data_IF_421690933265
#
_entry.id   IF_421690933265
#
_cell.length_a   1.000
_cell.length_b   1.000
_cell.length_c   1.000
_cell.angle_alpha   90.00
_cell.angle_beta   90.00
_cell.angle_gamma   90.00
#
_symmetry.space_group_name_H-M   'P 1'
#
loop_
_entity.id
_entity.type
_entity.pdbx_description
1 polymer ?
#
# COMPACT_ATOMS: atom_id res chain seq x y z
N UNK A 1 9.14 28.88 32.56
CA UNK A 1 9.46 29.64 31.56
C UNK A 1 8.23 30.87 31.82
N UNK A 2 9.26 31.88 31.38
CA UNK A 2 8.44 33.01 31.61
C UNK A 2 6.79 33.04 30.60
N UNK A 3 5.85 33.81 31.63
CA UNK A 3 3.98 33.73 31.30
C UNK A 3 4.45 33.92 29.76
N UNK A 4 5.22 34.72 29.20
CA UNK A 4 4.82 35.24 27.53
C UNK A 4 5.25 34.61 26.63
N UNK A 5 6.01 33.32 26.96
CA UNK A 5 6.94 32.02 26.00
C UNK A 5 5.33 30.81 25.85
N UNK A 6 4.62 30.12 26.80
CA UNK A 6 3.89 29.80 26.89
C UNK A 6 2.20 30.11 26.33
N UNK A 7 2.33 31.59 26.38
CA UNK A 7 1.33 31.85 25.40
C UNK A 7 1.40 32.39 24.04
N UNK A 8 2.74 32.33 23.50
CA UNK A 8 2.72 32.25 22.03
C UNK A 8 2.71 30.72 21.69
N UNK A 9 3.35 29.86 23.02
CA UNK A 9 3.30 28.18 22.00
C UNK A 9 1.51 27.67 21.96
N UNK A 10 0.91 28.44 23.29
CA UNK A 10 -0.58 27.99 22.70
C UNK A 10 -1.30 28.58 22.04
N UNK A 11 -1.17 30.08 21.32
CA UNK A 11 -1.09 30.50 20.14
C UNK A 11 -1.04 29.80 18.70
N UNK A 12 -0.33 29.18 18.86
CA UNK A 12 0.68 28.90 17.62
C UNK A 12 0.26 27.44 17.53
N UNK A 13 0.02 27.07 18.64
CA UNK A 13 -0.89 25.50 18.72
C UNK A 13 -1.70 25.67 18.39
N UNK A 14 -2.66 26.24 19.02
CA UNK A 14 -4.34 26.32 18.77
C UNK A 14 -4.89 26.95 17.31
N UNK A 15 -4.24 27.64 16.88
CA UNK A 15 -4.07 28.42 15.22
C UNK A 15 -3.83 27.10 14.16
N UNK A 16 -3.30 26.53 15.04
CA UNK A 16 -3.06 25.59 14.00
C UNK A 16 -4.33 23.97 14.04
N UNK A 17 -4.36 23.21 15.12
CA UNK A 17 -4.64 22.75 15.79
C UNK A 17 -6.49 22.77 15.31
N UNK A 18 -7.04 23.68 15.71
CA UNK A 18 -8.37 24.10 14.95
C UNK A 18 -8.55 24.50 13.70
N UNK A 19 -7.64 24.57 13.10
CA UNK A 19 -7.85 24.85 11.46
C UNK A 19 -8.69 23.57 10.61
N UNK A 20 -9.27 24.12 10.09
CA UNK A 20 -10.17 23.11 9.73
C UNK A 20 -9.31 22.16 8.44
N UNK A 21 -8.35 22.32 8.06
CA UNK A 21 -7.33 21.77 7.18
C UNK A 21 -6.31 20.79 8.43
N UNK A 22 -6.47 21.36 9.32
CA UNK A 22 -5.54 20.26 10.51
C UNK A 22 -6.32 18.71 10.48
N UNK A 23 -7.27 19.42 11.05
CA UNK A 23 -8.36 18.34 11.09
C UNK A 23 -8.60 16.94 10.05
N UNK A 24 -8.68 18.07 8.73
CA UNK A 24 -8.92 17.16 7.79
C UNK A 24 -7.27 16.05 7.28
N UNK A 25 -6.54 16.77 7.11
CA UNK A 25 -5.27 16.68 7.13
C UNK A 25 -4.80 15.04 7.80
N UNK A 26 -5.23 15.80 9.42
CA UNK A 26 -5.30 14.44 10.33
C UNK A 26 -5.83 13.18 10.44
N UNK A 27 -6.96 13.42 10.23
CA UNK A 27 -8.54 12.74 10.46
C UNK A 27 -8.56 11.79 8.88
N UNK A 28 -8.47 12.77 7.77
CA UNK A 28 -8.55 11.82 6.60
C UNK A 28 -7.82 10.98 6.48
N UNK A 29 -6.18 10.90 6.36
CA UNK A 29 -5.33 10.05 6.12
C UNK A 29 -5.76 8.60 6.49
N UNK A 30 -5.59 8.72 7.89
CA UNK A 30 -6.39 7.27 8.52
C UNK A 30 -8.12 7.03 7.77
N UNK A 31 -8.53 8.02 7.45
CA UNK A 31 -10.14 7.51 7.03
C UNK A 31 -9.88 7.25 5.71
N UNK A 32 -8.69 7.85 4.69
CA UNK A 32 -8.93 7.39 3.51
C UNK A 32 -7.93 5.91 3.15
N UNK A 33 -6.84 5.47 4.42
CA UNK A 33 -6.41 4.13 4.35
C UNK A 33 -7.73 3.28 4.36
N UNK A 34 -8.40 3.75 5.81
CA UNK A 34 -9.38 2.74 6.03
C UNK A 34 -10.66 2.22 4.84
N UNK A 35 -10.64 3.06 4.23
CA UNK A 35 -11.51 3.53 2.75
C UNK A 35 -10.76 2.71 2.10
N UNK A 36 -9.05 2.47 1.53
CA UNK A 36 -9.32 1.77 0.63
C UNK A 36 -8.52 0.49 0.85
N UNK A 37 -8.64 0.03 2.12
CA UNK A 37 -8.69 -1.17 2.59
C UNK A 37 -10.14 -1.96 2.20
N UNK A 38 -11.15 -1.24 3.12
CA UNK A 38 -12.43 -1.46 3.38
C UNK A 38 -13.12 -1.61 1.62
N UNK A 39 -12.91 -0.64 0.80
CA UNK A 39 -14.30 -0.38 -0.14
C UNK A 39 -13.67 -1.91 -1.11
N UNK A 40 -12.40 -1.99 -1.67
CA UNK A 40 -12.07 -3.19 -2.33
C UNK A 40 -12.39 -4.50 -1.95
N UNK A 41 -12.04 -4.36 -0.42
CA UNK A 41 -12.68 -5.83 0.46
C UNK A 41 -14.67 -6.33 0.32
N UNK A 42 -15.29 -4.76 0.67
CA UNK A 42 -15.75 -5.07 0.09
C UNK A 42 -16.71 -5.21 -1.32
N UNK A 43 -16.17 -4.57 -2.00
CA UNK A 43 -16.34 -5.31 -3.03
C UNK A 43 -15.87 -6.63 -3.97
N UNK A 44 -14.38 -7.19 -3.40
CA UNK A 44 -14.46 -8.85 -3.46
C UNK A 44 -15.14 -9.42 -2.73
N UNK A 45 -15.94 -9.27 -1.79
CA UNK A 45 -16.70 -9.97 -1.17
C UNK A 45 -18.00 -10.21 -1.83
N UNK A 46 -18.59 -9.04 -2.16
CA UNK A 46 -20.02 -9.31 -2.85
C UNK A 46 -19.77 -9.07 -4.54
N UNK A 47 -18.74 -8.77 -4.87
CA UNK A 47 -17.88 -8.68 -6.35
C UNK A 47 -17.54 -10.01 -6.42
N UNK A 48 -17.75 -11.46 -5.62
CA UNK A 48 -17.68 -12.46 -6.74
C UNK A 48 -17.88 -12.02 -7.53
N UNK A 49 -17.26 -12.04 -8.68
CA UNK A 49 -16.74 -12.20 -9.81
C UNK A 49 -18.80 -12.89 -10.27
N UNK A 50 -19.49 -11.77 -11.13
CA UNK A 50 -20.69 -12.43 -11.22
C UNK A 50 -20.42 -13.21 -12.45
N UNK A 51 -21.28 -14.71 -11.59
CA UNK A 51 -20.60 -16.26 -12.11
C UNK A 51 -21.10 -16.26 -13.48
N UNK A 52 -19.56 -16.01 -13.79
CA UNK A 52 -19.83 -16.15 -15.73
C UNK A 52 -20.06 -17.19 -15.62
N UNK A 53 -20.52 -17.69 -16.37
CA UNK A 53 -20.85 -19.05 -17.12
C UNK A 53 -20.34 -19.62 -17.67
N UNK A 54 -18.89 -20.32 -17.65
CA UNK A 54 -18.37 -20.57 -19.24
C UNK A 54 -18.50 -22.47 -19.54
N UNK A 55 -19.08 -22.87 -20.79
CA UNK A 55 -19.23 -24.22 -21.22
C UNK A 55 -17.84 -24.98 -21.85
N UNK A 56 -17.18 -25.79 -21.38
CA UNK A 56 -16.24 -26.20 -21.88
C UNK A 56 -16.43 -27.31 -23.09
N UNK A 57 -16.61 -27.27 -24.14
CA UNK A 57 -16.63 -28.65 -25.01
C UNK A 57 -15.25 -29.09 -25.33
N UNK A 58 -15.69 -30.28 -24.65
CA UNK A 58 -13.89 -30.98 -24.83
C UNK A 58 -14.36 -32.63 -26.06
N UNK A 59 -13.49 -32.62 -26.87
CA UNK A 59 -13.98 -33.47 -27.95
C UNK A 59 -12.74 -34.46 -27.01
N UNK A 60 -12.03 -34.31 -26.43
CA UNK A 60 -10.93 -35.03 -26.16
C UNK A 60 -11.12 -36.65 -25.03
N UNK A 61 -12.34 -35.67 -24.40
CA UNK A 61 -13.04 -36.33 -22.90
C UNK A 61 -11.62 -36.55 -21.66
N UNK A 62 -10.50 -35.97 -22.08
CA UNK A 62 -9.49 -36.30 -20.91
C UNK A 62 -9.33 -34.75 -20.40
N UNK A 63 -9.42 -33.36 -20.84
CA UNK A 63 -9.22 -32.01 -20.62
C UNK A 63 -9.84 -31.47 -19.52
N UNK A 64 -11.48 -31.75 -19.78
CA UNK A 64 -12.55 -31.01 -19.21
C UNK A 64 -12.14 -31.07 -17.56
N UNK A 65 -12.24 -32.24 -16.95
CA UNK A 65 -11.64 -32.53 -15.90
C UNK A 65 -10.58 -31.99 -14.57
N UNK A 66 -9.68 -32.13 -15.91
CA UNK A 66 -7.97 -31.02 -15.45
C UNK A 66 -8.45 -29.42 -15.35
N UNK A 67 -9.13 -28.75 -15.91
CA UNK A 67 -9.52 -27.50 -16.23
C UNK A 67 -10.37 -27.21 -15.44
N UNK A 68 -11.73 -27.60 -15.36
CA UNK A 68 -12.59 -27.43 -14.65
C UNK A 68 -12.08 -26.81 -13.06
N UNK A 69 -11.82 -27.80 -12.52
CA UNK A 69 -11.33 -27.29 -10.96
C UNK A 69 -10.80 -25.93 -11.14
N UNK A 70 -9.73 -25.70 -11.38
CA UNK A 70 -8.51 -24.34 -11.57
C UNK A 70 -9.35 -23.37 -12.17
N UNK A 71 -10.40 -23.45 -13.00
CA UNK A 71 -11.51 -22.36 -13.36
C UNK A 71 -12.32 -21.95 -12.01
N UNK A 72 -13.09 -23.46 -11.62
CA UNK A 72 -14.06 -23.01 -10.65
C UNK A 72 -13.16 -22.27 -9.26
N UNK A 73 -12.29 -22.50 -8.83
CA UNK A 73 -11.34 -22.05 -7.86
C UNK A 73 -11.07 -20.61 -8.21
N UNK A 74 -11.21 -20.12 -9.79
CA UNK A 74 -10.88 -18.84 -9.77
C UNK A 74 -12.43 -17.92 -10.47
N UNK A 75 -13.22 -18.77 -9.59
CA UNK A 75 -14.87 -18.15 -9.72
C UNK A 75 -15.38 -18.30 -10.81
N UNK A 76 -15.36 -18.88 -11.85
CA UNK A 76 -16.27 -18.99 -13.24
C UNK A 76 -16.95 -20.24 -12.49
N UNK A 77 -18.59 -20.27 -13.21
CA UNK A 77 -19.32 -21.50 -13.03
C UNK A 77 -19.13 -22.33 -14.19
N UNK A 78 -18.03 -23.36 -14.56
CA UNK A 78 -17.83 -24.02 -15.60
C UNK A 78 -18.77 -25.61 -15.79
N UNK A 79 -19.32 -25.50 -17.02
CA UNK A 79 -20.75 -26.62 -17.27
C UNK A 79 -20.07 -27.46 -18.55
N UNK A 80 -19.77 -28.49 -18.02
CA UNK A 80 -19.27 -29.71 -19.51
C UNK A 80 -20.46 -29.69 -20.36
N UNK A 81 -20.15 -29.42 -21.99
CA UNK A 81 -20.87 -29.70 -22.85
C UNK A 81 -20.47 -30.79 -23.86
N UNK A 82 -21.13 -31.39 -24.47
CA UNK A 82 -20.88 -32.85 -25.29
C UNK A 82 -20.66 -32.30 -26.61
N UNK A 83 -19.75 -32.74 -27.36
CA UNK A 83 -19.26 -32.54 -28.65
C UNK A 83 -20.39 -32.64 -29.34
N UNK A 84 -21.30 -32.49 -29.93
CA UNK A 84 -21.42 -32.66 -31.10
C UNK A 84 -22.31 -31.57 -32.55
N UNK A 85 -22.84 -31.97 -34.11
CA UNK A 85 -22.55 -31.06 -35.01
C UNK A 85 -23.27 -30.16 -34.48
N UNK A 86 -22.92 -28.90 -35.32
CA UNK A 86 -23.09 -27.63 -34.49
C UNK A 86 -23.00 -26.95 -33.22
N UNK A 87 -22.39 -27.55 -32.16
CA UNK A 87 -22.18 -27.40 -31.22
C UNK A 87 -21.39 -25.97 -30.62
N UNK A 88 -20.71 -25.26 -31.53
CA UNK A 88 -20.12 -24.32 -31.35
C UNK A 88 -21.18 -22.96 -31.93
N UNK A 89 -21.82 -23.22 -32.25
CA UNK A 89 -22.76 -21.98 -33.18
C UNK A 89 -23.78 -22.25 -32.17
N UNK A 90 -24.16 -23.43 -31.46
CA UNK A 90 -25.07 -23.33 -30.82
C UNK A 90 -25.22 -22.47 -29.32
N UNK A 91 -23.64 -22.67 -28.78
CA UNK A 91 -23.23 -22.02 -27.91
C UNK A 91 -22.76 -20.73 -27.92
N UNK A 92 -22.90 -20.42 -29.18
CA UNK A 92 -22.21 -18.83 -29.77
C UNK A 92 -23.76 -18.13 -29.73
N UNK A 93 -24.93 -18.78 -29.46
CA UNK A 93 -26.14 -18.58 -29.53
C UNK A 93 -26.08 -17.97 -28.51
N UNK A 94 -26.28 -18.77 -27.30
CA UNK A 94 -26.46 -18.88 -26.11
C UNK A 94 -25.69 -17.86 -25.35
N UNK A 95 -24.30 -17.95 -25.95
CA UNK A 95 -23.32 -16.29 -24.79
C UNK A 95 -24.08 -15.32 -26.06
N UNK A 96 -24.49 -15.10 -27.02
CA UNK A 96 -25.36 -13.89 -27.62
C UNK A 96 -26.01 -13.33 -27.16
N UNK A 97 -27.55 -14.32 -26.11
CA UNK A 97 -28.61 -14.05 -25.46
C UNK A 97 -28.24 -14.03 -24.41
N UNK A 98 -26.82 -14.11 -23.44
CA UNK A 98 -26.26 -13.80 -22.57
C UNK A 98 -26.53 -15.20 -21.47
N UNK A 99 -27.18 -15.94 -21.84
CA UNK A 99 -26.81 -17.47 -20.73
C UNK A 99 -25.77 -18.13 -20.87
N UNK A 100 -24.98 -17.34 -21.56
CA UNK A 100 -23.28 -17.93 -21.08
C UNK A 100 -22.29 -16.83 -21.30
N UNK A 101 -21.33 -16.69 -20.55
CA UNK A 101 -20.11 -15.67 -20.64
C UNK A 101 -19.50 -15.99 -21.87
N UNK A 102 -19.00 -17.17 -22.08
CA UNK A 102 -18.39 -17.78 -23.02
C UNK A 102 -18.37 -19.15 -23.12
N UNK A 103 -17.71 -19.68 -24.27
CA UNK A 103 -17.22 -21.54 -24.57
C UNK A 103 -15.59 -21.37 -24.61
N UNK A 104 -15.24 -22.49 -24.20
CA UNK A 104 -13.83 -23.08 -24.47
C UNK A 104 -14.18 -24.22 -25.77
N UNK A 105 -13.42 -24.43 -26.47
CA UNK A 105 -13.18 -25.49 -27.58
C UNK A 105 -11.97 -26.17 -27.06
N UNK A 106 -11.98 -27.69 -27.18
CA UNK A 106 -10.94 -28.35 -26.38
C UNK A 106 -10.99 -29.70 -28.04
N UNK A 107 -9.97 -30.15 -28.66
CA UNK A 107 -9.87 -30.93 -28.99
C UNK A 107 -8.67 -31.97 -29.34
N UNK A 108 -8.49 -32.86 -30.14
CA UNK A 108 -7.29 -33.47 -30.00
C UNK A 108 -5.96 -32.93 -30.25
N UNK A 109 -6.20 -31.50 -31.01
CA UNK A 109 -4.83 -31.15 -31.83
C UNK A 109 -4.35 -30.01 -29.95
N UNK A 110 -5.14 -29.50 -29.07
CA UNK A 110 -5.18 -29.12 -28.10
C UNK A 110 -4.53 -30.31 -27.25
N UNK A 111 -4.46 -31.40 -27.18
CA UNK A 111 -3.87 -32.26 -26.50
C UNK A 111 -2.09 -31.86 -27.17
N UNK A 112 -2.06 -31.63 -28.39
CA UNK A 112 -0.83 -32.02 -28.61
C UNK A 112 0.14 -31.02 -28.90
N UNK A 113 -0.51 -29.83 -29.36
CA UNK A 113 -0.03 -28.10 -29.33
C UNK A 113 -0.27 -27.36 -28.12
N UNK A 114 -1.65 -27.51 -27.57
CA UNK A 114 -1.61 -26.71 -26.07
C UNK A 114 -2.54 -25.09 -26.42
N UNK A 115 -2.95 -24.98 -27.94
CA UNK A 115 -3.77 -24.36 -28.78
C UNK A 115 -4.83 -24.56 -28.65
N UNK A 116 -6.13 -23.67 -27.79
CA UNK A 116 -7.65 -23.72 -27.69
C UNK A 116 -7.88 -22.43 -27.84
N UNK A 117 -9.15 -22.63 -28.64
CA UNK A 117 -10.17 -21.44 -28.95
C UNK A 117 -10.88 -21.20 -27.59
N UNK A 118 -10.75 -19.85 -27.66
CA UNK A 118 -11.38 -19.41 -26.09
C UNK A 118 -12.58 -18.29 -27.20
N UNK A 119 -13.83 -18.49 -27.07
CA UNK A 119 -14.96 -17.57 -27.54
C UNK A 119 -16.02 -16.60 -26.26
N UNK A 120 -15.57 -15.96 -26.60
CA UNK A 120 -16.23 -14.82 -25.00
C UNK A 120 -17.00 -13.59 -25.97
N UNK A 121 -18.27 -13.05 -25.07
CA UNK A 121 -19.33 -12.46 -25.09
C UNK A 121 -18.33 -11.24 -25.12
N UNK A 122 -17.42 -10.72 -24.23
CA UNK A 122 -16.56 -9.51 -23.45
C UNK A 122 -15.38 -10.17 -23.70
N UNK A 123 -13.99 -9.03 -23.92
CA UNK A 123 -13.05 -9.22 -23.35
C UNK A 123 -12.57 -9.68 -22.02
N UNK A 124 -11.86 -10.82 -22.12
CA UNK A 124 -11.28 -10.90 -20.47
C UNK A 124 -10.42 -9.60 -20.27
N UNK A 125 -10.25 -9.79 -18.52
CA UNK A 125 -9.20 -8.76 -18.21
C UNK A 125 -7.51 -9.76 -18.35
N UNK A 126 -6.22 -8.80 -18.84
CA UNK A 126 -4.93 -9.76 -19.25
C UNK A 126 -4.70 -10.78 -18.13
N UNK A 127 -5.38 -10.53 -16.39
CA UNK A 127 -4.88 -11.34 -15.27
C UNK A 127 -5.71 -12.93 -15.91
N UNK A 128 -7.26 -12.76 -16.15
CA UNK A 128 -7.78 -13.72 -16.67
C UNK A 128 -7.74 -14.30 -17.91
N UNK A 129 -6.90 -13.74 -19.24
CA UNK A 129 -6.60 -14.10 -19.69
C UNK A 129 -4.89 -15.23 -19.88
N UNK A 130 -3.96 -14.57 -18.83
CA UNK A 130 -3.31 -15.69 -18.40
C UNK A 130 -3.66 -17.16 -17.28
N UNK A 131 -4.93 -16.59 -16.77
CA UNK A 131 -5.19 -17.70 -15.97
C UNK A 131 -5.48 -18.61 -16.95
N UNK A 132 -6.63 -18.29 -17.90
CA UNK A 132 -7.22 -19.56 -18.94
C UNK A 132 -6.41 -20.31 -19.76
N UNK A 133 -5.13 -19.14 -20.17
CA UNK A 133 -4.00 -19.76 -20.76
C UNK A 133 -3.17 -20.92 -19.99
N UNK A 134 -2.97 -20.27 -18.47
CA UNK A 134 -2.30 -21.61 -17.62
C UNK A 134 -2.98 -22.90 -17.00
N UNK A 135 -4.13 -22.77 -17.25
CA UNK A 135 -5.23 -23.59 -16.90
C UNK A 135 -4.98 -24.70 -18.00
N UNK A 136 -5.01 -24.23 -18.95
CA UNK A 136 -4.93 -24.95 -20.67
C UNK A 136 -3.37 -25.66 -20.72
N UNK A 137 -2.72 -24.74 -20.48
CA UNK A 137 -1.23 -24.94 -20.26
C UNK A 137 -0.72 -26.44 -19.72
N UNK A 138 -1.06 -26.04 -18.47
CA UNK A 138 -1.14 -27.39 -17.21
C UNK A 138 -1.89 -28.31 -17.33
N UNK A 139 -2.98 -27.97 -17.79
CA UNK A 139 -3.59 -29.99 -17.50
C UNK A 139 -2.89 -30.38 -19.21
N UNK A 140 -2.42 -29.72 -20.19
CA UNK A 140 -2.04 -30.55 -21.60
C UNK A 140 -0.66 -31.52 -20.73
N UNK A 141 0.50 -30.30 -20.07
CA UNK A 141 1.55 -30.30 -19.75
C UNK A 141 1.18 -31.99 -18.50
N UNK A 142 0.15 -32.02 -17.94
CA UNK A 142 0.02 -33.17 -17.26
C UNK A 142 -0.12 -34.75 -18.00
N UNK A 143 -1.11 -34.31 -19.11
CA UNK A 143 -1.22 -35.27 -20.02
C UNK A 143 -0.53 -35.84 -20.52
N UNK A 144 0.74 -34.82 -21.12
CA UNK A 144 1.56 -35.05 -22.11
C UNK A 144 2.48 -36.13 -21.22
N UNK A 145 2.91 -35.88 -20.48
CA UNK A 145 4.07 -36.50 -18.61
C UNK A 145 3.57 -37.69 -18.42
N UNK A 146 1.90 -37.66 -18.22
CA UNK A 146 1.25 -38.88 -17.73
C UNK A 146 1.25 -39.83 -19.16
N UNK A 147 1.50 -39.76 -20.21
CA UNK A 147 1.36 -40.30 -21.71
C UNK A 147 2.76 -40.66 -21.44
N UNK A 148 3.64 -40.16 -21.51
CA UNK A 148 5.16 -40.54 -21.22
C UNK A 148 5.69 -41.61 -19.92
N UNK A 149 4.76 -41.90 -18.94
CA UNK A 149 4.78 -42.29 -18.01
C UNK A 149 5.64 -41.67 -16.94
N UNK A 150 5.56 -40.13 -16.78
CA UNK A 150 6.23 -39.26 -15.62
C UNK A 150 5.25 -38.78 -14.92
N UNK A 151 5.85 -38.78 -14.04
CA UNK A 151 4.73 -38.25 -12.66
C UNK A 151 4.78 -36.75 -12.87
N UNK A 152 3.87 -36.27 -13.51
CA UNK A 152 3.06 -34.92 -13.63
C UNK A 152 3.16 -33.81 -12.24
N UNK A 153 2.39 -34.56 -11.68
CA UNK A 153 2.34 -33.78 -9.93
C UNK A 153 3.50 -33.65 -8.98
N UNK A 154 4.81 -34.83 -9.01
CA UNK A 154 6.14 -34.42 -8.50
C UNK A 154 6.72 -33.40 -9.21
N UNK A 155 6.79 -33.19 -10.79
CA UNK A 155 7.39 -32.11 -11.66
C UNK A 155 6.92 -30.76 -11.31
N UNK A 156 5.44 -31.15 -11.23
CA UNK A 156 4.83 -29.46 -11.85
C UNK A 156 4.36 -28.89 -10.09
N UNK A 157 4.59 -29.63 -9.15
CA UNK A 157 4.67 -29.10 -7.48
C UNK A 157 6.13 -28.39 -7.50
N UNK A 158 6.65 -28.14 -8.00
CA UNK A 158 8.01 -28.09 -7.93
C UNK A 158 9.19 -29.11 -7.02
N UNK A 159 10.13 -28.98 -7.31
CA UNK A 159 11.14 -29.98 -6.70
C UNK A 159 11.35 -28.72 -5.26
N UNK A 160 11.18 -29.40 -4.08
CA UNK A 160 11.33 -28.63 -2.92
C UNK A 160 13.22 -27.86 -3.30
N UNK A 161 12.77 -27.17 -3.76
CA UNK A 161 13.97 -26.10 -3.22
C UNK A 161 14.85 -25.94 -2.00
N UNK A 162 15.36 -26.56 -1.63
CA UNK A 162 16.19 -26.45 0.18
C UNK A 162 17.18 -25.47 -0.31
N UNK A 163 16.87 -24.35 0.29
CA UNK A 163 17.65 -22.89 0.38
C UNK A 163 18.67 -22.91 1.88
N UNK A 164 19.59 -23.84 2.14
CA UNK A 164 20.43 -24.33 3.20
C UNK A 164 21.21 -22.65 3.30
N UNK A 165 20.93 -21.92 3.84
CA UNK A 165 21.68 -20.40 4.24
C UNK A 165 23.28 -20.93 4.92
N UNK A 166 24.41 -20.74 4.04
CA UNK A 166 25.32 -20.87 4.79
C UNK A 166 25.71 -19.51 5.56
N UNK A 167 25.36 -18.62 6.16
CA UNK A 167 25.58 -18.04 6.84
C UNK A 167 23.76 -17.38 7.90
N UNK A 168 24.24 -18.15 8.90
CA UNK A 168 22.77 -17.71 10.19
C UNK A 168 22.43 -15.60 9.76
N UNK A 169 22.96 -15.14 9.25
CA UNK A 169 22.37 -13.53 8.41
C UNK A 169 21.19 -13.61 7.93
N UNK A 170 20.16 -14.08 8.53
CA UNK A 170 18.32 -13.55 7.98
C UNK A 170 18.76 -12.11 6.69
N UNK A 171 18.67 -11.89 5.60
CA UNK A 171 18.64 -11.02 4.95
C UNK A 171 17.51 -9.85 5.98
N UNK A 172 17.38 -8.78 6.25
CA UNK A 172 16.54 -8.26 7.50
C UNK A 172 15.40 -7.59 6.16
N UNK A 173 15.55 -7.76 5.05
CA UNK A 173 14.92 -7.35 4.15
C UNK A 173 13.31 -8.37 4.14
N UNK A 174 13.40 -9.71 4.19
CA UNK A 174 12.58 -10.78 4.16
C UNK A 174 11.68 -10.69 5.20
N UNK A 175 11.98 -9.77 6.21
CA UNK A 175 11.11 -9.70 7.79
C UNK A 175 10.00 -8.17 7.59
N UNK A 176 8.65 -9.06 7.79
CA UNK A 176 7.87 -7.48 7.61
C UNK A 176 7.92 -6.62 8.53
N UNK A 177 8.36 -6.97 9.77
CA UNK A 177 9.18 -5.67 10.40
C UNK A 177 9.95 -4.65 9.94
N UNK A 178 10.82 -5.39 8.57
CA UNK A 178 11.57 -4.05 8.17
C UNK A 178 10.85 -3.38 7.22
N UNK A 179 9.88 -4.08 6.43
CA UNK A 179 8.97 -2.67 5.91
C UNK A 179 8.53 -1.51 6.67
N UNK A 180 7.59 -2.59 7.82
CA UNK A 180 7.32 -1.25 8.94
C UNK A 180 8.37 0.04 9.13
N UNK A 181 9.41 -0.21 9.47
CA UNK A 181 10.31 0.12 10.03
C UNK A 181 11.03 1.04 8.92
N UNK A 182 11.24 0.65 7.95
CA UNK A 182 11.15 1.61 6.48
C UNK A 182 10.27 2.18 6.10
N UNK A 183 9.45 2.03 5.93
CA UNK A 183 7.52 3.28 5.96
C UNK A 183 7.69 3.60 7.40
N UNK A 184 7.70 3.24 8.25
CA UNK A 184 8.47 4.40 9.68
C UNK A 184 9.02 5.30 9.19
N UNK A 185 10.65 5.15 8.38
CA UNK A 185 11.29 5.93 8.89
C UNK A 185 11.16 7.03 7.42
N UNK A 186 10.39 6.76 6.42
CA UNK A 186 10.12 7.46 5.67
C UNK A 186 9.22 8.05 5.81
N UNK A 187 7.89 7.90 6.60
CA UNK A 187 7.47 8.61 6.84
C UNK A 187 7.46 9.74 8.09
N UNK A 188 8.24 9.34 8.96
CA UNK A 188 9.12 10.56 9.67
C UNK A 188 9.53 11.44 9.29
N UNK A 189 10.46 10.91 8.23
CA UNK A 189 11.01 12.27 7.56
C UNK A 189 10.23 13.30 6.52
N UNK A 190 9.45 12.60 5.82
CA UNK A 190 8.16 13.17 5.32
C UNK A 190 7.05 13.87 6.71
N UNK A 191 7.07 14.26 7.43
CA UNK A 191 6.44 14.56 8.74
C UNK A 191 7.33 15.86 9.29
N UNK A 192 8.27 15.82 9.56
CA UNK A 192 9.57 16.74 9.79
C UNK A 192 9.68 17.70 8.72
N UNK A 193 9.29 17.08 7.32
CA UNK A 193 9.97 18.27 5.92
C UNK A 193 8.53 19.03 6.13
N UNK A 194 6.92 18.34 6.64
CA UNK A 194 6.08 19.51 6.22
C UNK A 194 5.91 20.44 7.26
N UNK A 195 6.33 19.72 8.74
CA UNK A 195 6.34 21.11 10.35
C UNK A 195 7.42 21.67 10.06
N UNK A 196 8.57 21.16 9.35
CA UNK A 196 9.86 22.65 8.83
C UNK A 196 9.39 23.18 8.07
N UNK A 197 8.64 22.99 7.46
CA UNK A 197 8.28 24.24 6.69
C UNK A 197 7.10 24.93 7.04
N UNK A 198 6.69 24.75 8.05
CA UNK A 198 5.15 25.29 8.75
C UNK A 198 6.34 26.33 9.60
N UNK A 199 7.48 25.98 10.17
CA UNK A 199 8.10 26.95 10.82
C UNK A 199 8.95 28.17 10.20
N UNK A 200 9.20 27.53 8.62
CA UNK A 200 9.77 28.40 8.18
C UNK A 200 8.72 29.80 7.85
N UNK A 201 7.32 29.22 7.07
CA UNK A 201 6.42 30.36 6.86
C UNK A 201 5.91 30.84 7.45
N UNK A 202 5.81 30.49 8.94
CA UNK A 202 5.29 31.20 10.08
C UNK A 202 6.12 31.94 10.18
N UNK A 203 7.32 32.06 10.50
CA UNK A 203 8.55 33.02 10.68
C UNK A 203 8.15 33.92 9.45
N UNK A 204 7.90 33.81 8.25
CA UNK A 204 7.87 34.94 6.66
C UNK A 204 6.57 35.42 7.10
N UNK A 205 6.10 35.23 7.39
CA UNK A 205 3.97 35.56 8.11
C UNK A 205 4.29 36.50 8.72
N UNK A 206 4.81 36.63 9.73
CA UNK A 206 5.26 37.10 11.01
C UNK A 206 5.95 38.68 10.48
N UNK A 207 7.04 38.34 10.47
CA UNK A 207 7.98 39.24 9.11
C UNK A 207 7.21 40.10 8.44
N UNK A 208 5.80 40.08 7.72
CA UNK A 208 5.11 40.64 6.83
C UNK A 208 4.11 41.19 7.79
N UNK A 209 3.67 41.15 8.85
CA UNK A 209 2.33 41.02 9.34
C UNK A 209 2.65 42.34 11.03
N UNK A 210 1.64 43.46 10.50
CA UNK A 210 1.17 44.51 11.51
C UNK A 210 1.30 43.65 12.87
N UNK A 211 1.53 42.44 12.77
CA UNK A 211 0.91 42.04 14.83
C UNK A 211 2.10 42.04 15.10
N UNK A 212 3.52 41.98 14.44
CA UNK A 212 5.03 41.87 14.71
C UNK A 212 5.16 43.23 15.79
N UNK A 213 4.85 44.28 15.28
CA UNK A 213 5.23 45.54 16.21
C UNK A 213 4.54 45.58 17.19
N UNK A 214 3.16 45.32 17.62
CA UNK A 214 2.69 44.86 19.35
C UNK A 214 3.52 44.11 19.67
N UNK A 215 4.30 42.65 19.10
CA UNK A 215 4.47 41.61 19.64
C UNK A 215 6.16 41.95 20.32
N UNK A 216 6.88 42.46 19.35
CA UNK A 216 8.52 42.72 19.61
C UNK A 216 8.60 43.70 20.43
N UNK A 217 7.60 44.84 21.18
CA UNK A 217 7.88 45.55 21.83
C UNK A 217 7.83 44.85 23.31
N UNK A 218 6.96 43.67 23.19
CA UNK A 218 6.57 42.98 24.28
C UNK A 218 7.22 41.54 25.55
N UNK A 219 8.02 40.94 24.19
CA UNK A 219 8.97 39.92 24.24
C UNK A 219 10.10 39.83 23.21
N UNK A 220 11.19 39.10 23.77
CA UNK A 220 12.73 39.09 23.40
C UNK A 220 12.62 38.32 21.86
N UNK A 221 12.85 38.28 20.80
CA UNK A 221 12.71 37.35 19.58
C UNK A 221 13.28 36.26 20.06
N UNK A 222 14.19 35.60 20.99
CA UNK A 222 14.65 34.31 21.24
C UNK A 222 13.14 33.65 21.77
N UNK A 223 12.42 33.73 23.09
CA UNK A 223 11.36 33.41 23.32
C UNK A 223 10.30 33.77 22.43
N UNK A 224 10.64 33.98 21.18
CA UNK A 224 9.09 33.90 20.40
C UNK A 224 9.15 33.02 19.35
N UNK A 225 10.83 32.67 18.95
CA UNK A 225 11.02 31.70 17.91
C UNK A 225 10.99 30.39 18.65
N UNK A 226 11.64 30.37 20.49
CA UNK A 226 11.28 28.84 21.02
C UNK A 226 9.66 28.27 21.29
N UNK A 227 8.98 29.31 21.37
CA UNK A 227 7.39 29.56 21.14
C UNK A 227 6.64 28.94 20.04
N UNK A 228 7.26 29.51 19.11
CA UNK A 228 7.02 29.08 17.71
C UNK A 228 7.19 27.58 17.12
N UNK A 229 8.66 27.27 17.98
CA UNK A 229 9.14 25.70 17.38
C UNK A 229 8.29 24.83 18.09
N UNK A 230 8.03 25.28 19.37
CA UNK A 230 7.70 24.12 20.64
C UNK A 230 6.15 24.46 19.91
N UNK A 231 5.52 25.49 19.60
CA UNK A 231 3.93 25.17 18.90
C UNK A 231 3.56 24.48 18.05
N UNK A 232 4.64 24.89 16.96
CA UNK A 232 4.76 23.73 15.55
C UNK A 232 5.02 22.09 16.06
N UNK A 233 6.13 22.15 16.98
CA UNK A 233 6.37 20.86 17.13
C UNK A 233 4.99 20.04 18.25
N UNK A 234 4.38 20.41 19.05
CA UNK A 234 3.59 19.97 19.47
C UNK A 234 2.28 19.46 18.50
N UNK A 235 1.84 20.67 17.47
CA UNK A 235 1.03 20.61 16.23
C UNK A 235 1.31 18.74 15.58
N UNK A 236 2.71 18.89 15.70
CA UNK A 236 3.11 17.65 14.69
C UNK A 236 3.39 15.93 16.23
N UNK A 237 3.60 16.17 16.68
CA UNK A 237 3.22 15.26 18.01
C UNK A 237 1.90 14.76 18.21
N UNK A 238 0.69 15.93 18.27
CA UNK A 238 -0.38 15.72 18.33
C UNK A 238 -0.99 15.05 16.89
N UNK A 239 -0.85 14.97 15.68
CA UNK A 239 -0.57 14.86 14.39
C UNK A 239 -0.76 12.94 14.11
N UNK A 240 0.79 13.02 14.84
CA UNK A 240 1.61 11.72 14.97
C UNK A 240 0.74 10.60 16.13
N UNK A 241 0.50 11.01 17.21
CA UNK A 241 -0.19 9.88 18.19
C UNK A 241 -1.94 10.02 17.67
N UNK A 242 -2.32 11.05 16.82
CA UNK A 242 -3.60 10.28 16.09
C UNK A 242 -3.48 9.64 15.33
N UNK A 243 -2.26 9.50 14.18
CA UNK A 243 -2.04 8.27 13.49
C UNK A 243 -1.53 7.26 13.58
N UNK A 244 -1.04 7.09 14.87
CA UNK A 244 -0.48 6.11 16.18
C UNK A 244 -1.66 4.88 16.21
N UNK A 245 -2.64 6.11 17.10
CA UNK A 245 -3.80 5.19 17.99
C UNK A 245 -4.48 4.51 16.70
N UNK A 246 -4.74 5.79 15.79
CA UNK A 246 -5.63 5.46 14.34
C UNK A 246 -5.32 3.76 13.64
N UNK A 247 -3.51 3.61 13.35
CA UNK A 247 -3.46 2.79 12.58
C UNK A 247 -3.10 1.50 14.04
N UNK A 248 -3.52 2.20 14.93
CA UNK A 248 -3.64 0.56 16.00
C UNK A 248 -5.21 0.39 15.74
N UNK A 249 -5.98 1.17 16.04
CA UNK A 249 -7.11 1.05 16.09
C UNK A 249 -7.78 -0.20 14.97
N UNK A 250 -7.29 0.45 13.41
CA UNK A 250 -7.31 -0.32 12.15
C UNK A 250 -6.91 -1.65 12.22
N UNK A 251 -5.39 -1.70 12.50
CA UNK A 251 -5.08 -3.49 12.88
C UNK A 251 -5.89 -4.12 13.44
N UNK A 252 -5.72 -3.50 15.00
CA UNK A 252 -6.61 -4.56 16.08
C UNK A 252 -8.06 -4.55 15.64
N UNK A 253 -8.71 -4.16 14.81
CA UNK A 253 -10.20 -3.89 15.11
C UNK A 253 -10.81 -4.33 13.93
N UNK A 254 -10.47 -3.31 12.88
CA UNK A 254 -10.41 -3.88 11.22
C UNK A 254 -9.89 -4.64 10.48
N UNK A 255 -8.63 -5.20 10.99
CA UNK A 255 -8.47 -6.63 10.14
C UNK A 255 -9.07 -7.72 10.52
N UNK A 256 -9.15 -8.00 11.77
CA UNK A 256 -10.27 -9.44 12.25
C UNK A 256 -11.03 -9.24 11.63
N UNK A 257 -12.18 -8.07 11.30
CA UNK A 257 -13.49 -8.17 10.37
C UNK A 257 -13.13 -8.81 9.13
N UNK A 258 -12.06 -7.96 8.36
CA UNK A 258 -11.68 -7.95 6.94
C UNK A 258 -11.30 -9.66 6.40
N UNK A 259 -10.43 -10.32 7.77
CA UNK A 259 -10.76 -11.90 7.74
C UNK A 259 -11.20 -12.68 7.82
N UNK A 260 -12.29 -12.49 8.51
CA UNK A 260 -13.48 -13.04 9.27
C UNK A 260 -14.14 -12.99 7.19
N UNK A 261 -14.61 -11.77 6.67
CA UNK A 261 -15.14 -12.20 5.26
C UNK A 261 -14.22 -12.80 4.05
N UNK A 262 -13.08 -12.82 4.43
CA UNK A 262 -12.21 -13.82 2.80
C UNK A 262 -11.00 -14.66 3.84
N UNK A 263 -11.19 -15.43 3.88
CA UNK A 263 -10.23 -16.76 4.73
C UNK A 263 -8.92 -16.42 3.92
N UNK A 264 -9.11 -16.10 2.51
CA UNK A 264 -7.72 -16.28 1.84
C UNK A 264 -6.79 -14.89 1.69
N UNK A 265 -6.59 -14.11 2.86
CA UNK A 265 -6.34 -13.21 3.10
C UNK A 265 -5.30 -13.23 4.36
N UNK A 266 -3.78 -12.53 4.65
CA UNK A 266 -2.86 -12.59 5.06
C UNK A 266 -3.41 -13.11 6.58
N UNK A 267 -2.74 -14.28 7.15
CA UNK A 267 -2.91 -14.60 8.80
C UNK A 267 -3.21 -13.06 9.69
N UNK A 268 -3.81 -13.13 10.50
CA UNK A 268 -3.78 -12.03 11.31
C UNK A 268 -2.91 -11.86 12.21
N UNK A 269 -2.17 -12.73 12.55
CA UNK A 269 -1.25 -13.34 13.50
C UNK A 269 0.14 -12.30 12.89
N UNK A 270 0.38 -12.65 11.32
CA UNK A 270 1.50 -12.06 10.74
C UNK A 270 1.73 -10.73 10.59
N UNK A 271 0.10 -10.10 10.61
CA UNK A 271 0.33 -8.49 10.51
C UNK A 271 0.83 -8.40 12.02
N UNK A 272 -0.11 -9.00 13.15
CA UNK A 272 0.04 -8.48 14.45
C UNK A 272 1.40 -8.22 14.88
N UNK A 273 2.13 -9.71 13.98
CA UNK A 273 3.74 -9.48 14.49
C UNK A 273 4.80 -8.39 14.05
N UNK A 274 3.95 -7.72 12.62
CA UNK A 274 4.68 -6.77 11.94
C UNK A 274 4.28 -5.80 12.68
N UNK A 275 3.48 -5.34 13.61
CA UNK A 275 3.16 -3.92 14.45
C UNK A 275 4.28 -3.49 14.97
N UNK A 276 4.75 -2.45 15.16
CA UNK A 276 6.30 -1.79 15.66
C UNK A 276 5.57 -1.79 17.24
N UNK A 277 6.33 -2.51 18.10
CA UNK A 277 6.49 -2.46 19.31
C UNK A 277 6.84 -1.31 20.24
N UNK A 278 6.71 -1.32 21.50
CA UNK A 278 6.89 0.10 22.17
C UNK A 278 8.05 0.60 22.28
N UNK A 279 9.23 -0.17 21.91
CA UNK A 279 10.32 0.51 21.81
C UNK A 279 10.82 1.08 20.50
N UNK A 280 10.06 0.49 19.50
CA UNK A 280 10.09 0.95 18.23
C UNK A 280 9.31 2.46 18.37
N UNK A 281 7.82 2.23 18.42
CA UNK A 281 7.27 3.42 18.51
C UNK A 281 7.82 4.72 19.62
N UNK A 282 8.97 4.25 20.48
CA UNK A 282 9.67 5.21 21.42
C UNK A 282 10.59 5.74 20.52
N UNK A 283 11.28 4.83 19.80
CA UNK A 283 12.66 5.04 18.46
C UNK A 283 12.26 6.32 18.20
N UNK A 284 10.73 6.52 17.12
CA UNK A 284 10.25 6.76 16.19
C UNK A 284 9.55 8.41 16.61
N UNK A 285 9.22 8.33 17.92
CA UNK A 285 8.93 9.80 18.62
C UNK A 285 10.29 10.58 19.45
N UNK A 286 11.35 9.79 19.55
CA UNK A 286 13.01 10.38 20.01
C UNK A 286 12.99 11.02 18.70
N UNK A 287 13.40 10.35 17.85
CA UNK A 287 13.78 11.11 16.29
C UNK A 287 13.04 11.84 16.22
N UNK A 288 11.80 12.14 16.13
CA UNK A 288 10.74 13.18 15.47
C UNK A 288 11.30 14.07 16.46
N UNK A 289 11.69 14.39 17.52
CA UNK A 289 11.77 14.92 18.47
C UNK A 289 12.87 15.76 18.19
N UNK A 290 14.29 15.14 17.82
CA UNK A 290 15.51 15.41 17.52
C UNK A 290 15.06 16.30 16.24
N UNK A 291 14.87 15.25 14.76
CA UNK A 291 14.99 15.38 13.74
C UNK A 291 14.29 16.93 13.40
N UNK A 292 12.70 17.04 14.61
CA UNK A 292 12.29 18.02 14.14
C UNK A 292 12.65 19.13 14.63
N UNK A 293 13.57 19.70 15.90
CA UNK A 293 13.84 20.65 16.42
C UNK A 293 15.41 21.01 15.29
N UNK A 294 16.10 19.95 14.67
CA UNK A 294 17.35 20.42 13.87
C UNK A 294 16.52 21.31 12.85
N UNK A 295 15.41 20.35 11.87
CA UNK A 295 15.63 21.02 10.75
C UNK A 295 14.84 21.98 10.98
N UNK A 296 13.06 22.19 11.81
CA UNK A 296 12.71 23.39 12.36
C UNK A 296 13.87 24.56 12.32
N UNK A 297 14.72 24.20 13.10
CA UNK A 297 15.81 25.45 13.39
C UNK A 297 16.24 26.44 12.18
N UNK A 298 16.66 25.25 11.12
CA UNK A 298 17.88 25.53 9.92
C UNK A 298 16.54 26.03 9.03
N UNK A 299 15.03 25.59 9.29
CA UNK A 299 13.72 26.15 8.82
C UNK A 299 13.92 27.86 8.59
N UNK A 300 13.14 27.90 10.12
CA UNK A 300 13.64 29.27 10.74
C UNK A 300 14.52 29.94 10.07
N UNK A 301 15.83 29.50 10.39
CA UNK A 301 16.89 30.25 9.65
C UNK A 301 16.31 30.97 8.14
N UNK A 302 16.07 30.24 7.76
CA UNK A 302 15.54 30.60 6.11
C UNK A 302 14.56 31.25 6.26
N UNK A 303 13.73 31.69 6.77
CA UNK A 303 12.58 32.49 7.12
C UNK A 303 12.53 33.97 7.54
N UNK A 304 14.05 33.72 8.70
CA UNK A 304 14.30 34.80 9.12
C UNK A 304 15.00 35.56 8.17
N UNK A 305 15.85 35.02 7.48
CA UNK A 305 16.55 35.39 6.21
C UNK A 305 15.82 36.29 5.36
N UNK A 306 15.16 35.13 4.65
CA UNK A 306 14.06 35.94 3.47
C UNK A 306 13.03 36.76 3.51
N UNK A 307 12.37 37.99 2.41
CA UNK A 307 11.55 38.44 2.83
C UNK A 307 10.07 38.06 1.98
N UNK A 308 10.33 37.14 0.69
CA UNK A 308 9.28 36.18 0.69
C UNK A 308 9.16 35.18 0.39
N UNK A 309 8.06 34.09 -0.29
CA UNK A 309 7.39 32.85 0.01
C UNK A 309 8.17 32.16 -1.04
N UNK A 310 8.49 32.89 -1.91
CA UNK A 310 9.38 32.59 -3.55
C UNK A 310 10.67 32.29 -2.91
N UNK A 311 11.75 33.47 -2.37
CA UNK A 311 12.96 33.42 -1.99
C UNK A 311 13.03 32.40 -0.88
N UNK A 312 12.35 32.01 0.01
CA UNK A 312 12.09 30.82 0.85
C UNK A 312 12.59 29.70 0.38
N UNK A 313 11.38 29.44 -0.65
CA UNK A 313 11.36 28.29 -1.20
C UNK A 313 12.71 28.06 -1.58
N UNK A 314 13.23 28.71 -2.59
CA UNK A 314 14.73 28.55 -3.54
C UNK A 314 15.48 28.48 -2.43
N UNK A 315 15.84 28.97 -1.77
CA UNK A 315 16.69 28.98 -0.37
C UNK A 315 16.35 27.73 0.59
N UNK A 316 15.42 27.09 0.75
CA UNK A 316 15.01 26.04 1.09
C UNK A 316 15.92 24.68 0.65
N UNK A 317 16.09 24.62 -0.35
CA UNK A 317 16.34 23.58 -1.60
C UNK A 317 18.03 22.80 -0.59
N UNK A 318 18.66 23.52 -0.26
CA UNK A 318 19.83 22.90 -0.06
C UNK A 318 19.39 22.34 1.38
N UNK A 319 18.69 22.68 2.21
CA UNK A 319 18.21 22.30 3.98
C UNK A 319 17.81 21.08 3.32
N UNK A 320 16.41 20.98 2.11
CA UNK A 320 15.82 19.05 1.75
C UNK A 320 17.13 18.90 1.04
N UNK A 321 17.92 18.80 0.68
CA UNK A 321 18.95 17.94 -0.20
C UNK A 321 19.71 17.31 1.09
N UNK A 322 19.85 18.01 2.42
CA UNK A 322 20.87 17.39 3.47
C UNK A 322 19.99 16.26 4.19
N UNK A 323 18.33 16.85 4.09
CA UNK A 323 17.45 15.18 4.42
C UNK A 323 17.48 14.07 3.59
N UNK A 324 17.11 14.35 1.98
CA UNK A 324 16.74 13.76 1.04
C UNK A 324 18.08 13.21 1.21
N UNK A 325 19.53 13.21 1.51
CA UNK A 325 20.47 12.40 0.34
C UNK A 325 20.52 11.19 1.46
N UNK A 326 20.94 10.98 2.86
CA UNK A 326 20.50 9.87 3.42
C UNK A 326 19.48 8.60 3.03
N UNK A 327 18.15 9.73 2.80
CA UNK A 327 17.25 8.38 2.15
C UNK A 327 17.35 8.00 1.10
N UNK A 328 17.87 8.61 -0.28
CA UNK A 328 18.29 8.27 -1.26
C UNK A 328 19.36 7.31 -1.28
N UNK A 329 20.33 7.18 -0.32
CA UNK A 329 20.90 6.37 0.12
C UNK A 329 20.64 4.95 0.42
N UNK A 330 19.34 5.19 1.40
CA UNK A 330 19.02 3.89 1.77
C UNK A 330 18.78 2.80 0.99
N UNK A 331 18.71 2.94 -0.35
CA UNK A 331 18.83 1.55 -0.94
C UNK A 331 20.06 0.93 -1.34
N UNK A 332 21.33 1.84 -1.61
CA UNK A 332 22.14 1.56 -0.96
C UNK A 332 22.91 0.14 -0.24
N UNK A 333 22.48 1.31 1.46
CA UNK A 333 22.31 0.58 2.65
C UNK A 333 22.11 -0.96 2.75
N UNK A 334 20.74 -1.22 2.27
CA UNK A 334 20.03 -2.75 2.06
C UNK A 334 20.73 -3.33 1.08
N UNK A 335 20.99 -3.04 -0.40
CA UNK A 335 21.76 -3.99 -0.53
C UNK A 335 23.23 -4.53 -0.47
N UNK A 336 23.59 -3.82 0.29
CA UNK A 336 24.47 -3.76 0.71
C UNK A 336 25.46 -4.24 2.33
N UNK A 337 23.80 -4.28 3.38
CA UNK A 337 24.34 -4.33 4.85
C UNK A 337 24.93 -4.28 5.05
#
# INVERSE_FOLDING_TARGET
MSVNVWAVIRREYLQRVRSKWFVISTLGSPLLILLLMVVPAYFLVRGGQAEQKLAIVDGSNVLYERIAPYLVNEGLEVEEERWYPDVVTSLRKKATEGDLWGFIVLDELTLDTGEAIVYVTTRPSPIRQLTLQSAITRAVMEYQLERRGVDAEALLSGGDLSLELLSEERTSTEEPQFWVAYLGAFFLYMVILFYADSVMRATLEEKTSRIVEVIISSMEPWHLMLGKILGVGAVGLTQLLVWIVSGFLIVAGGMPLLVSLSPGLMPVETILSALPGIGMVTLFVCLFIFGFFMYSGLHAAVGAMCNTDQEAQQVRLPMVMLLVIPIAMDSVVIMQP
#
